data_IF_937132891767
#
_entry.id   IF_937132891767
#
_cell.length_a   1.000
_cell.length_b   1.000
_cell.length_c   1.000
_cell.angle_alpha   90.00
_cell.angle_beta   90.00
_cell.angle_gamma   90.00
#
_symmetry.space_group_name_H-M   'P 1'
#
loop_
_entity.id
_entity.type
_entity.pdbx_description
1 polymer ?
#
# COMPACT_ATOMS: atom_id res chain seq x y z
N UNK A 1 -17.36 -7.23 5.32
CA UNK A 1 -16.58 -6.72 4.06
C UNK A 1 -14.96 -6.41 4.28
N UNK A 2 -14.76 -6.79 3.24
CA UNK A 2 -13.26 -6.61 3.14
C UNK A 2 -12.12 -5.43 3.00
N UNK A 3 -11.03 -5.02 4.03
CA UNK A 3 -10.63 -3.73 2.95
C UNK A 3 -10.51 -3.62 1.63
N UNK A 4 -10.40 -4.86 0.97
CA UNK A 4 -9.68 -4.93 -0.50
C UNK A 4 -11.35 -4.54 -1.43
N UNK A 5 -12.13 -5.21 -0.63
CA UNK A 5 -13.55 -5.20 -2.08
C UNK A 5 -14.42 -3.26 -1.25
N UNK A 6 -13.80 -2.99 0.06
CA UNK A 6 -14.11 -1.78 0.03
C UNK A 6 -13.58 -0.12 -0.65
N UNK A 7 -12.27 -0.24 -1.21
CA UNK A 7 -11.51 0.30 -1.43
C UNK A 7 -11.92 0.41 -3.35
N UNK A 8 -12.12 -1.29 -3.67
CA UNK A 8 -12.77 -1.07 -4.98
C UNK A 8 -14.22 -0.82 -5.36
N UNK A 9 -14.97 -0.56 -4.47
CA UNK A 9 -16.57 0.16 -4.22
C UNK A 9 -16.10 1.27 -4.62
N UNK A 10 -15.06 2.10 -3.48
CA UNK A 10 -14.55 3.17 -3.79
C UNK A 10 -14.16 3.75 -5.17
N UNK A 11 -13.13 2.95 -5.55
CA UNK A 11 -12.70 3.15 -6.72
C UNK A 11 -13.76 3.22 -7.78
N UNK A 12 -14.38 2.53 -7.78
CA UNK A 12 -15.77 2.15 -8.65
C UNK A 12 -16.62 3.53 -8.68
N UNK A 13 -17.03 4.30 -7.59
CA UNK A 13 -17.72 5.26 -7.53
C UNK A 13 -16.53 6.68 -7.96
N UNK A 14 -15.47 6.55 -7.73
CA UNK A 14 -14.69 8.01 -8.14
C UNK A 14 -14.94 8.46 -9.67
N UNK A 15 -15.13 7.97 -10.42
CA UNK A 15 -15.39 8.76 -11.88
C UNK A 15 -16.66 9.26 -12.10
N UNK A 16 -17.57 8.94 -11.19
CA UNK A 16 -18.95 9.88 -11.13
C UNK A 16 -18.89 10.84 -10.20
N UNK A 17 -18.03 11.03 -9.05
CA UNK A 17 -18.16 12.15 -8.16
C UNK A 17 -17.05 13.17 -8.29
N UNK A 18 -17.56 14.14 -7.83
CA UNK A 18 -16.19 15.88 -8.42
C UNK A 18 -16.20 15.86 -7.24
N UNK A 19 -15.00 16.95 -7.18
CA UNK A 19 -15.29 18.17 -5.98
C UNK A 19 -15.04 17.66 -5.17
N UNK A 20 -15.45 17.89 -3.62
CA UNK A 20 -15.32 17.69 -2.36
C UNK A 20 -15.81 16.29 -1.94
N UNK A 21 -16.88 15.20 -2.62
CA UNK A 21 -17.24 14.06 -3.22
C UNK A 21 -15.75 13.71 -3.33
N UNK A 22 -15.30 13.42 -4.14
CA UNK A 22 -13.85 12.76 -4.74
C UNK A 22 -12.55 12.86 -3.70
N UNK A 23 -13.10 14.10 -2.55
CA UNK A 23 -12.01 14.03 -1.91
C UNK A 23 -12.58 13.53 -0.73
N UNK A 24 -13.55 13.52 0.06
CA UNK A 24 -14.26 12.14 0.55
C UNK A 24 -13.91 10.86 0.35
N UNK A 25 -14.37 10.18 -0.67
CA UNK A 25 -13.81 9.10 -1.29
C UNK A 25 -12.00 8.80 -1.21
N UNK A 26 -11.69 9.57 -1.60
CA UNK A 26 -9.75 9.53 -1.60
C UNK A 26 -9.48 9.43 -0.11
N UNK A 27 -9.78 10.50 0.75
CA UNK A 27 -9.96 10.47 2.08
C UNK A 27 -9.95 8.67 2.61
N UNK A 28 -11.19 8.25 2.53
CA UNK A 28 -11.26 7.04 3.02
C UNK A 28 -10.80 5.86 2.59
N UNK A 29 -9.94 5.82 0.90
CA UNK A 29 -9.96 5.24 0.20
C UNK A 29 -8.18 5.01 0.62
N UNK A 30 -7.83 5.94 1.22
CA UNK A 30 -6.56 6.19 1.85
C UNK A 30 -6.12 5.73 3.28
N UNK A 31 -7.19 6.02 3.98
CA UNK A 31 -7.51 5.43 5.25
C UNK A 31 -7.51 3.85 5.49
N UNK A 32 -8.26 3.74 4.23
CA UNK A 32 -8.12 2.08 4.27
C UNK A 32 -6.90 1.40 3.44
N UNK A 33 -5.99 2.17 2.91
CA UNK A 33 -4.95 1.52 1.68
C UNK A 33 -3.87 1.09 3.10
N UNK A 34 -3.79 2.33 4.18
CA UNK A 34 -3.03 2.46 5.33
C UNK A 34 -3.16 1.19 6.03
N UNK A 35 -4.23 1.07 6.52
CA UNK A 35 -4.91 0.13 7.54
C UNK A 35 -4.73 -1.53 6.62
N UNK A 36 -5.38 -1.32 5.68
CA UNK A 36 -4.34 -2.80 4.43
C UNK A 36 -2.86 -2.88 4.58
N UNK A 37 -2.22 -2.03 4.46
CA UNK A 37 -0.70 -2.36 4.37
C UNK A 37 -0.32 -2.29 5.81
N UNK A 38 -0.80 -1.77 7.07
CA UNK A 38 -0.43 -1.98 8.37
C UNK A 38 -1.01 -3.38 8.89
N UNK A 39 -1.84 -4.05 8.63
CA UNK A 39 -2.29 -5.49 8.42
C UNK A 39 -1.58 -6.43 8.29
N UNK A 40 -0.92 -5.83 6.43
CA UNK A 40 0.08 -6.80 6.07
C UNK A 40 1.37 -7.07 6.52
N UNK A 41 1.66 -5.72 6.72
CA UNK A 41 2.99 -5.76 7.37
C UNK A 41 3.15 -6.46 8.71
N UNK A 42 2.17 -6.56 9.57
CA UNK A 42 2.13 -7.42 10.74
C UNK A 42 1.98 -8.56 10.83
N UNK A 43 1.43 -9.44 9.22
CA UNK A 43 1.56 -10.41 9.20
C UNK A 43 2.61 -10.92 8.78
N UNK A 44 3.78 -10.18 7.60
CA UNK A 44 4.76 -10.40 6.67
C UNK A 44 5.77 -10.35 8.19
N UNK A 45 6.07 -9.31 8.93
CA UNK A 45 6.65 -9.61 10.31
C UNK A 45 6.64 -11.09 10.98
N UNK A 46 5.35 -11.18 11.01
CA UNK A 46 4.73 -12.52 12.01
C UNK A 46 5.96 -13.91 11.25
N UNK A 47 5.85 -13.86 9.66
CA UNK A 47 6.05 -14.46 9.20
C UNK A 47 7.52 -14.71 8.61
N UNK A 48 8.37 -13.23 8.99
CA UNK A 48 9.51 -13.39 8.47
C UNK A 48 10.68 -12.58 9.96
N UNK A 49 10.17 -12.57 10.71
CA UNK A 49 10.82 -11.94 12.20
C UNK A 49 11.82 -12.96 12.45
N UNK A 50 11.38 -14.19 12.93
CA UNK A 50 11.94 -15.08 13.35
C UNK A 50 13.13 -15.89 12.08
N UNK A 51 13.19 -15.54 10.83
CA UNK A 51 14.07 -15.75 10.08
C UNK A 51 15.63 -15.00 9.96
N UNK A 52 16.68 -16.02 9.99
CA UNK A 52 17.85 -15.71 10.20
C UNK A 52 18.20 -14.72 9.01
N UNK A 53 19.57 -14.02 9.46
CA UNK A 53 19.51 -12.60 8.56
C UNK A 53 19.56 -13.05 7.18
N UNK A 54 20.52 -14.31 6.96
CA UNK A 54 20.76 -14.62 5.18
C UNK A 54 19.44 -15.29 4.58
N UNK A 55 18.41 -16.05 5.22
CA UNK A 55 17.17 -16.09 4.40
C UNK A 55 16.52 -14.73 4.30
N UNK A 56 16.06 -13.86 5.32
CA UNK A 56 15.76 -12.44 5.35
C UNK A 56 16.08 -11.69 3.96
N UNK A 57 17.55 -11.63 3.48
CA UNK A 57 18.33 -11.01 2.68
C UNK A 57 18.04 -12.14 1.31
N UNK A 58 17.81 -13.32 1.61
CA UNK A 58 17.27 -13.85 0.22
C UNK A 58 15.85 -14.08 0.32
N UNK A 59 15.05 -13.59 0.48
CA UNK A 59 13.95 -13.04 0.69
C UNK A 59 13.42 -11.78 -0.16
N UNK A 60 14.41 -10.74 0.07
CA UNK A 60 14.44 -9.26 -0.46
C UNK A 60 15.48 -9.57 -1.67
N UNK A 61 15.79 -10.29 -1.88
CA UNK A 61 16.83 -10.27 -3.24
C UNK A 61 15.35 -10.81 -4.07
N UNK A 62 15.25 -11.95 -3.94
CA UNK A 62 14.39 -12.44 -4.66
C UNK A 62 12.66 -11.95 -4.71
N UNK A 63 12.46 -10.46 -3.93
CA UNK A 63 11.75 -9.73 -4.10
C UNK A 63 11.93 -8.53 -5.65
N UNK A 64 13.15 -8.78 -5.80
CA UNK A 64 14.03 -7.82 -6.04
C UNK A 64 14.54 -6.32 -5.43
N UNK A 65 14.79 -6.53 -4.65
CA UNK A 65 15.22 -5.33 -3.78
C UNK A 65 16.77 -5.54 -3.33
N UNK A 66 17.50 -4.65 -3.55
CA UNK A 66 19.13 -4.67 -3.14
C UNK A 66 18.88 -4.23 -1.82
N UNK A 67 18.94 -5.03 -0.97
CA UNK A 67 18.67 -4.97 0.30
C UNK A 67 20.62 -5.24 1.22
N UNK A 68 20.84 -4.82 1.89
CA UNK A 68 22.70 -5.18 2.16
C UNK A 68 22.11 -5.55 4.09
N UNK A 69 22.93 -6.67 4.65
CA UNK A 69 23.22 -7.27 5.54
C UNK A 69 23.20 -6.32 6.84
N UNK A 70 24.21 -5.08 6.64
CA UNK A 70 23.60 -4.09 7.85
C UNK A 70 22.55 -3.16 8.04
N UNK A 71 21.65 -3.46 7.26
CA UNK A 71 20.12 -2.48 6.98
C UNK A 71 19.49 -3.02 8.39
N UNK A 72 18.82 -2.24 8.53
CA UNK A 72 17.91 -2.80 10.13
C UNK A 72 16.88 -3.61 9.75
N UNK A 73 16.40 -4.48 10.13
CA UNK A 73 15.83 -5.89 10.02
C UNK A 73 14.13 -5.90 9.55
N UNK A 74 13.77 -4.87 10.82
CA UNK A 74 12.13 -4.22 10.67
C UNK A 74 11.80 -2.94 9.48
N UNK A 75 13.23 -2.56 8.83
CA UNK A 75 13.05 -1.96 7.93
C UNK A 75 12.59 -2.89 6.86
N UNK A 76 13.68 -4.03 6.93
CA UNK A 76 13.59 -4.64 5.24
C UNK A 76 12.28 -5.57 4.81
N UNK A 77 11.98 -5.79 6.37
CA UNK A 77 10.27 -6.38 6.50
C UNK A 77 9.28 -6.10 6.35
N UNK A 78 9.64 -4.41 6.42
CA UNK A 78 8.34 -3.33 5.90
C UNK A 78 8.54 -3.33 4.52
N UNK A 79 9.56 -3.12 4.08
CA UNK A 79 9.93 -2.98 2.69
C UNK A 79 9.15 -4.28 2.21
N UNK A 80 9.23 -5.55 2.27
CA UNK A 80 8.98 -6.46 1.63
C UNK A 80 7.24 -6.64 1.78
N UNK A 81 6.62 -6.08 3.15
CA UNK A 81 5.28 -6.12 2.96
C UNK A 81 4.59 -4.94 2.07
N UNK A 82 5.56 -3.96 1.56
CA UNK A 82 5.28 -2.84 1.08
C UNK A 82 5.05 -3.29 -0.54
N UNK A 83 6.17 -4.14 -1.05
CA UNK A 83 5.93 -5.07 -2.12
C UNK A 83 5.25 -6.05 -2.79
N UNK A 84 4.59 -6.63 -1.49
CA UNK A 84 3.69 -7.37 -1.34
C UNK A 84 2.32 -6.41 -1.63
N UNK A 85 2.35 -5.60 -1.03
CA UNK A 85 0.78 -4.79 -0.78
C UNK A 85 0.73 -4.10 -1.76
N UNK A 86 1.66 -3.61 -2.58
CA UNK A 86 1.35 -2.81 -4.03
C UNK A 86 0.96 -4.00 -5.16
N UNK A 87 0.91 -4.97 -5.30
CA UNK A 87 0.70 -6.16 -6.47
C UNK A 87 -0.85 -6.80 -5.48
N UNK A 88 -1.31 -6.52 -4.51
CA UNK A 88 -2.75 -6.56 -4.56
C UNK A 88 -3.65 -5.75 -5.38
N UNK A 89 -5.07 -6.21 -5.35
CA UNK A 89 -5.63 -5.59 -6.52
C UNK A 89 -6.54 -4.04 -5.42
N UNK A 90 -6.50 -4.22 -4.13
CA UNK A 90 -6.59 -3.22 -3.01
C UNK A 90 -5.34 -1.73 -3.51
N UNK A 91 -4.18 -2.12 -3.72
CA UNK A 91 -3.88 -1.36 -3.92
C UNK A 91 -3.50 -0.41 -5.46
N UNK A 92 -3.42 -1.44 -6.16
CA UNK A 92 -3.80 -1.25 -7.74
C UNK A 92 -5.11 -0.17 -7.82
N UNK A 93 -5.98 -0.55 -6.96
CA UNK A 93 -6.96 0.25 -7.02
C UNK A 93 -7.59 1.58 -7.24
N UNK A 94 -6.49 1.76 -5.37
CA UNK A 94 -6.52 2.85 -4.90
C UNK A 94 -5.41 3.94 -5.38
N UNK A 95 -4.22 3.86 -6.47
CA UNK A 95 -3.30 4.18 -6.90
C UNK A 95 -3.95 4.68 -8.21
N UNK A 96 -4.43 4.26 -9.03
CA UNK A 96 -5.19 4.26 -9.97
C UNK A 96 -6.47 5.49 -9.93
N UNK A 97 -6.65 4.89 -8.98
CA UNK A 97 -8.35 6.20 -8.74
C UNK A 97 -6.98 7.91 -8.23
N UNK A 98 -6.32 7.49 -7.39
CA UNK A 98 -5.32 8.64 -6.77
C UNK A 98 -4.67 9.68 -8.01
N UNK A 99 -4.08 8.89 -9.16
CA UNK A 99 -4.00 9.10 -10.14
C UNK A 99 -5.05 9.87 -11.18
N UNK A 100 -6.19 9.59 -11.49
CA UNK A 100 -7.21 9.69 -11.98
C UNK A 100 -7.84 11.01 -11.42
N UNK A 101 -7.83 11.03 -10.23
CA UNK A 101 -8.03 12.46 -9.01
C UNK A 101 -7.36 13.24 -9.26
N UNK A 102 -5.48 13.17 -9.26
CA UNK A 102 -4.84 14.18 -9.41
C UNK A 102 -4.86 14.92 -11.39
N UNK A 103 -5.15 13.84 -12.05
CA UNK A 103 -5.11 14.60 -13.75
C UNK A 103 -6.31 15.62 -13.28
N UNK A 104 -7.21 15.94 -12.26
CA UNK A 104 -8.76 16.45 -12.51
C UNK A 104 -8.49 17.43 -11.31
N UNK A 105 -6.85 17.68 -10.99
CA UNK A 105 -6.92 18.65 -9.65
C UNK A 105 -6.78 18.26 -8.67
N UNK A 106 -7.10 16.85 -8.08
CA UNK A 106 -7.86 16.81 -6.48
C UNK A 106 -6.17 16.05 -5.80
N UNK A 107 -5.42 16.25 -5.08
CA UNK A 107 -4.70 15.78 -4.22
C UNK A 107 -4.63 15.73 -2.78
N UNK A 108 -4.63 14.27 -2.34
CA UNK A 108 -4.59 14.38 -0.75
C UNK A 108 -3.33 14.67 0.06
N UNK A 109 -2.34 14.98 -0.80
CA UNK A 109 -1.08 15.92 -0.29
C UNK A 109 -0.52 17.21 -1.11
N UNK A 110 -1.12 18.00 -0.04
CA UNK A 110 -0.48 18.80 -0.82
C UNK A 110 0.70 19.25 -1.56
N UNK A 111 0.54 20.11 -2.41
CA UNK A 111 1.95 20.68 -3.38
C UNK A 111 2.79 21.66 -2.53
N UNK A 112 3.79 21.47 -2.02
CA UNK A 112 4.46 22.41 -0.87
C UNK A 112 4.94 23.59 -2.38
#
# INVERSE_FOLDING_TARGET
>A
MTTTQRILDLAAAAPASHGEDLVLLLSEANELYQQGLQDLHLDVAARLGGLATADLMLAADTAGMPCDPSQDRDEVILLLALVEWEMTPAAMAYAEMAEAAARRGICLVPEE
#
